data_IF_947828203594
#
_entry.id   IF_947828203594
#
_cell.length_a   1.000
_cell.length_b   1.000
_cell.length_c   1.000
_cell.angle_alpha   90.00
_cell.angle_beta   90.00
_cell.angle_gamma   90.00
#
_symmetry.space_group_name_H-M   'P 1'
#
loop_
_entity.id
_entity.type
_entity.pdbx_description
1 polymer ?
#
# COMPACT_ATOMS: atom_id res chain seq x y z
N UNK A 1 26.96 -16.93 -62.39
CA UNK A 1 27.56 -15.24 -61.96
C UNK A 1 26.98 -14.83 -61.80
N UNK A 2 26.34 -13.79 -60.78
CA UNK A 2 25.27 -12.98 -60.41
C UNK A 2 25.62 -12.05 -59.03
N UNK A 3 26.00 -10.87 -59.34
CA UNK A 3 26.48 -9.74 -58.34
C UNK A 3 24.84 -9.32 -58.12
N UNK A 4 25.54 -8.76 -56.12
CA UNK A 4 24.90 -7.78 -55.70
C UNK A 4 25.40 -7.38 -54.37
N UNK A 5 26.03 -6.34 -54.82
CA UNK A 5 26.72 -5.43 -53.17
C UNK A 5 25.63 -4.65 -53.35
N UNK A 6 24.65 -4.31 -51.84
CA UNK A 6 24.12 -2.94 -52.02
C UNK A 6 23.96 -2.87 -50.29
N UNK A 7 24.83 -1.89 -49.73
CA UNK A 7 24.35 -1.17 -48.60
C UNK A 7 23.73 -2.15 -47.01
N UNK A 8 24.62 -1.88 -45.91
CA UNK A 8 23.65 -2.46 -44.84
C UNK A 8 22.64 -1.25 -44.57
N UNK A 9 21.65 -0.82 -44.27
CA UNK A 9 20.55 -0.31 -44.04
C UNK A 9 20.71 0.16 -42.51
N UNK A 10 21.00 1.40 -42.46
CA UNK A 10 20.75 2.25 -40.75
C UNK A 10 19.28 2.23 -40.50
N UNK A 11 19.15 1.37 -39.41
CA UNK A 11 17.79 1.70 -39.13
C UNK A 11 17.77 0.88 -37.46
N UNK A 12 18.08 1.52 -36.71
CA UNK A 12 18.31 1.13 -34.80
C UNK A 12 17.55 2.58 -34.25
N UNK A 13 16.59 3.17 -34.87
CA UNK A 13 15.81 3.84 -33.78
C UNK A 13 15.73 2.69 -32.38
N UNK A 14 16.20 3.70 -31.91
CA UNK A 14 15.40 2.80 -30.38
C UNK A 14 14.77 3.83 -29.73
N UNK A 15 13.35 3.29 -29.79
CA UNK A 15 12.30 4.76 -29.15
C UNK A 15 12.19 4.19 -28.02
N UNK A 16 13.01 4.36 -27.16
CA UNK A 16 13.24 4.50 -25.93
C UNK A 16 11.91 5.40 -25.30
N UNK A 17 11.21 4.55 -25.05
CA UNK A 17 9.79 4.67 -24.37
C UNK A 17 10.51 5.01 -22.84
N UNK A 18 10.65 6.31 -22.22
CA UNK A 18 10.97 6.60 -21.15
C UNK A 18 9.62 6.49 -20.55
N UNK A 19 9.04 5.32 -19.67
CA UNK A 19 8.58 4.97 -18.52
C UNK A 19 8.43 6.22 -18.13
N UNK A 20 7.83 7.45 -18.01
CA UNK A 20 7.35 8.12 -17.32
C UNK A 20 6.92 7.87 -15.88
N UNK A 21 7.91 7.90 -15.05
CA UNK A 21 7.35 7.49 -14.23
C UNK A 21 7.01 8.50 -13.08
N UNK A 22 5.41 8.15 -13.50
CA UNK A 22 4.25 9.29 -12.98
C UNK A 22 4.32 9.02 -11.35
N UNK A 23 5.36 9.46 -11.11
CA UNK A 23 4.87 9.88 -9.23
C UNK A 23 3.82 10.21 -9.18
N UNK A 24 2.63 9.60 -8.71
CA UNK A 24 1.85 9.51 -7.91
C UNK A 24 1.97 11.04 -7.22
N UNK A 25 1.55 11.67 -7.83
CA UNK A 25 1.59 13.28 -6.75
C UNK A 25 0.31 13.08 -5.30
N UNK A 26 1.47 13.12 -4.37
CA UNK A 26 0.43 11.89 -3.17
C UNK A 26 -0.87 12.98 -2.85
N UNK A 27 -1.80 12.71 -2.18
CA UNK A 27 -2.73 12.99 -1.84
C UNK A 27 -2.96 13.36 -0.77
N UNK A 28 -2.37 15.08 -0.83
CA UNK A 28 -2.37 15.46 0.42
C UNK A 28 -3.64 15.75 0.98
N UNK A 29 -3.70 14.67 2.08
CA UNK A 29 -5.11 15.13 3.06
C UNK A 29 -4.55 16.18 3.92
N UNK A 30 -5.60 16.74 4.70
CA UNK A 30 -5.92 18.02 5.59
C UNK A 30 -6.63 18.02 6.66
N UNK A 31 -6.58 17.38 8.07
CA UNK A 31 -7.63 17.77 8.55
C UNK A 31 -8.79 19.25 8.34
N UNK A 32 -9.83 18.81 8.68
CA UNK A 32 -10.78 19.75 8.94
C UNK A 32 -10.73 20.99 9.45
N UNK A 33 -9.16 20.96 10.57
CA UNK A 33 -9.32 22.10 11.63
C UNK A 33 -7.74 21.81 11.95
N UNK A 34 -6.84 22.29 10.46
CA UNK A 34 -5.72 22.36 10.45
C UNK A 34 -5.12 23.74 11.07
N UNK A 35 -4.65 23.76 12.57
CA UNK A 35 -3.76 24.66 12.95
C UNK A 35 -2.58 24.53 12.78
N UNK A 36 -2.15 25.54 11.77
CA UNK A 36 -0.55 25.79 11.37
C UNK A 36 0.54 25.65 12.44
N UNK A 37 0.16 26.27 13.86
CA UNK A 37 1.09 26.45 14.89
C UNK A 37 1.54 25.27 15.68
N UNK A 38 0.28 24.32 15.88
CA UNK A 38 0.44 23.27 16.12
C UNK A 38 0.88 21.87 15.49
N UNK A 39 0.27 22.04 14.34
CA UNK A 39 0.03 20.49 13.61
C UNK A 39 0.78 20.61 12.67
N UNK A 40 2.30 21.55 12.22
CA UNK A 40 2.94 21.45 11.16
C UNK A 40 4.34 20.89 11.16
N UNK A 41 4.63 21.37 13.17
CA UNK A 41 5.87 20.06 13.30
C UNK A 41 5.41 18.79 13.43
N UNK A 42 4.59 18.20 13.85
CA UNK A 42 4.16 17.21 14.11
C UNK A 42 3.52 16.43 12.62
N UNK A 43 3.05 17.09 11.97
CA UNK A 43 2.96 16.44 10.22
C UNK A 43 4.56 16.54 9.67
N UNK A 44 4.96 17.32 9.41
CA UNK A 44 6.41 17.17 9.12
C UNK A 44 7.28 16.04 10.25
N UNK A 45 6.90 15.65 11.24
CA UNK A 45 7.81 14.50 11.53
C UNK A 45 7.27 13.39 11.41
N UNK A 46 6.07 13.15 11.10
CA UNK A 46 5.55 11.50 10.55
C UNK A 46 5.35 11.70 8.79
N UNK A 47 5.96 12.97 8.30
CA UNK A 47 6.22 12.90 6.82
C UNK A 47 7.20 12.73 6.44
N UNK A 48 8.73 12.45 7.14
CA UNK A 48 9.45 11.94 7.25
C UNK A 48 9.72 10.59 7.62
N UNK A 49 9.03 10.03 8.08
CA UNK A 49 8.45 8.56 8.42
C UNK A 49 8.16 7.94 7.44
N UNK A 50 7.64 8.47 6.11
CA UNK A 50 6.67 7.65 5.44
C UNK A 50 7.55 7.02 4.29
N UNK A 51 8.74 7.39 4.27
CA UNK A 51 10.15 6.90 3.49
C UNK A 51 10.53 5.31 3.90
N UNK A 52 10.15 5.54 5.23
CA UNK A 52 11.08 3.77 5.82
C UNK A 52 10.06 2.80 6.12
N UNK A 53 8.54 3.67 6.39
CA UNK A 53 7.20 2.11 6.89
C UNK A 53 6.74 2.09 5.46
N UNK A 54 7.31 2.13 4.06
CA UNK A 54 6.34 1.54 3.03
C UNK A 54 5.91 0.23 3.54
N UNK A 55 7.22 -0.69 3.23
CA UNK A 55 7.12 -1.92 3.25
C UNK A 55 5.93 -2.41 4.44
N UNK A 56 6.48 -1.80 5.88
CA UNK A 56 5.66 -2.58 6.81
C UNK A 56 4.17 -2.02 7.11
N UNK A 57 4.00 -1.00 6.42
CA UNK A 57 2.55 -0.65 6.14
C UNK A 57 1.98 -1.64 5.32
N UNK A 58 2.54 -1.75 4.21
CA UNK A 58 1.56 -2.64 2.90
C UNK A 58 1.62 -4.09 3.40
N UNK A 59 2.27 -4.88 4.56
CA UNK A 59 2.46 -6.10 5.19
C UNK A 59 1.53 -5.72 6.12
N UNK A 60 1.01 -4.43 6.85
CA UNK A 60 0.22 -4.75 7.94
C UNK A 60 -1.62 -4.42 6.80
N UNK A 61 -1.27 -3.47 6.10
CA UNK A 61 -2.54 -3.76 5.51
C UNK A 61 -2.92 -4.87 4.68
N UNK A 62 -2.39 -5.46 3.87
CA UNK A 62 -2.18 -6.51 3.09
C UNK A 62 -2.67 -7.68 3.90
N UNK A 63 -2.21 -7.97 4.77
CA UNK A 63 -2.06 -9.47 5.54
C UNK A 63 -3.49 -8.87 6.60
N UNK A 64 -3.83 -7.33 6.97
CA UNK A 64 -5.40 -7.27 7.62
C UNK A 64 -6.53 -7.96 6.29
N UNK A 65 -6.25 -7.82 4.99
CA UNK A 65 -7.35 -7.89 4.19
C UNK A 65 -7.38 -9.20 4.18
N UNK A 66 -6.47 -9.84 4.06
CA UNK A 66 -6.10 -11.52 3.93
C UNK A 66 -6.94 -12.07 5.18
N UNK A 67 -6.79 -11.37 6.27
CA UNK A 67 -7.60 -12.39 7.70
C UNK A 67 -8.84 -11.76 7.46
N UNK A 68 -9.15 -10.48 7.23
CA UNK A 68 -10.64 -10.15 6.93
C UNK A 68 -11.28 -10.91 5.35
N UNK A 69 -10.97 -11.02 4.57
CA UNK A 69 -11.61 -11.88 3.28
C UNK A 69 -11.46 -13.42 3.80
N UNK A 70 -12.55 -13.50 4.01
CA UNK A 70 -12.90 -15.56 4.08
C UNK A 70 -13.25 -16.03 3.29
N UNK A 71 -13.63 -17.31 3.27
CA UNK A 71 -13.62 -18.09 1.92
C UNK A 71 -15.55 -17.96 1.41
N UNK A 72 -16.11 -17.22 1.99
CA UNK A 72 -17.54 -16.96 2.23
C UNK A 72 -17.84 -15.55 1.04
N UNK A 73 -16.40 -14.88 1.22
CA UNK A 73 -16.46 -13.61 0.20
C UNK A 73 -16.53 -14.00 -1.00
N UNK A 74 -18.03 -12.62 -1.80
CA UNK A 74 -17.50 -12.87 -3.41
C UNK A 74 -17.00 -12.49 -4.01
N UNK A 75 -16.72 -12.08 -5.72
CA UNK A 75 -15.85 -10.74 -6.00
C UNK A 75 -16.72 -9.58 -5.46
N UNK A 76 -17.75 -9.03 -5.42
CA UNK A 76 -17.89 -7.88 -4.92
C UNK A 76 -17.66 -7.32 -3.64
N UNK A 77 -17.86 -8.55 -2.87
CA UNK A 77 -17.10 -7.69 -1.52
C UNK A 77 -15.26 -8.09 -0.91
N UNK A 78 -15.17 -8.13 -1.98
CA UNK A 78 -13.76 -8.47 -2.10
C UNK A 78 -13.10 -6.69 -2.65
N UNK A 79 -13.64 -6.71 -4.36
CA UNK A 79 -13.95 -5.05 -4.29
C UNK A 79 -14.01 -4.12 -3.28
N UNK A 80 -15.05 -3.97 -2.50
CA UNK A 80 -15.49 -3.37 -1.64
C UNK A 80 -14.20 -3.09 -0.23
N UNK A 81 -13.90 -4.01 -0.06
CA UNK A 81 -13.20 -3.90 1.34
C UNK A 81 -11.90 -3.77 0.60
N UNK A 82 -11.12 -3.99 -0.58
CA UNK A 82 -10.10 -3.63 -1.42
C UNK A 82 -10.26 -1.97 -1.56
N UNK A 83 -10.94 -1.59 -1.72
CA UNK A 83 -11.70 -0.20 -2.21
C UNK A 83 -11.47 0.84 -0.73
N UNK A 84 -11.42 -0.05 0.58
CA UNK A 84 -11.65 0.41 1.86
C UNK A 84 -10.14 0.12 2.93
N UNK A 85 -8.76 -0.40 1.92
CA UNK A 85 -7.88 -1.04 2.55
C UNK A 85 -7.23 -0.05 3.39
N UNK A 86 -7.77 1.37 2.78
CA UNK A 86 -6.38 2.67 3.33
C UNK A 86 -7.42 3.56 4.57
N UNK A 87 -8.71 3.25 4.51
CA UNK A 87 -10.10 3.71 5.51
C UNK A 87 -9.61 3.19 6.71
N UNK A 88 -8.88 1.85 7.16
CA UNK A 88 -7.94 0.91 8.18
C UNK A 88 -7.77 2.02 9.79
N UNK A 89 -8.63 2.74 9.88
CA UNK A 89 -8.20 3.97 10.99
C UNK A 89 -7.97 3.22 12.70
N UNK A 90 -8.68 2.02 12.88
CA UNK A 90 -8.87 0.95 13.71
C UNK A 90 -7.65 0.55 13.96
N UNK A 91 -7.01 -0.21 12.99
CA UNK A 91 -5.58 -1.13 12.57
C UNK A 91 -4.35 0.08 12.57
N UNK A 92 -4.81 1.54 11.93
CA UNK A 92 -3.53 2.37 12.37
C UNK A 92 -3.82 2.94 13.79
N UNK A 93 -4.16 2.89 14.57
CA UNK A 93 -4.32 3.28 16.26
C UNK A 93 -3.90 2.18 16.83
N UNK A 94 -3.80 1.24 16.60
CA UNK A 94 -2.91 0.05 17.35
C UNK A 94 -1.58 -0.29 16.92
N UNK A 95 -1.24 0.45 16.01
CA UNK A 95 0.57 0.64 15.76
C UNK A 95 0.98 2.24 15.96
N UNK A 96 2.01 1.84 16.40
CA UNK A 96 2.77 3.43 16.74
C UNK A 96 3.82 4.04 15.86
N UNK A 97 4.85 4.61 15.42
CA UNK A 97 5.28 5.26 14.83
C UNK A 97 6.89 5.48 15.75
N UNK A 98 7.86 4.80 15.21
CA UNK A 98 8.71 5.35 16.41
C UNK A 98 10.44 5.46 15.76
N UNK A 99 11.19 7.13 16.21
CA UNK A 99 12.07 6.78 15.48
C UNK A 99 12.85 6.54 16.51
N UNK A 100 13.99 5.26 15.42
CA UNK A 100 15.55 5.12 16.31
C UNK A 100 16.31 5.39 15.22
N UNK A 101 17.36 4.78 16.02
CA UNK A 101 19.22 5.34 15.13
C UNK A 101 19.07 4.89 13.86
N UNK A 102 18.22 3.92 13.11
CA UNK A 102 18.31 3.70 12.26
C UNK A 102 17.32 4.16 11.09
N UNK A 103 16.48 5.05 11.34
CA UNK A 103 15.14 5.91 10.77
C UNK A 103 14.21 5.19 11.42
N UNK A 104 13.01 5.23 10.78
CA UNK A 104 11.67 5.05 11.24
C UNK A 104 10.90 3.50 11.56
N UNK A 105 10.33 3.21 12.82
CA UNK A 105 9.89 1.61 12.85
C UNK A 105 8.10 2.19 12.85
N UNK A 106 7.56 1.15 12.26
CA UNK A 106 6.16 0.92 13.10
C UNK A 106 6.42 -0.14 14.20
N UNK A 107 5.65 -0.13 15.08
CA UNK A 107 5.34 -0.90 16.33
C UNK A 107 4.06 -0.82 16.66
N UNK A 108 3.41 -2.34 17.42
CA UNK A 108 2.47 -1.82 17.92
C UNK A 108 2.06 -1.09 19.36
N UNK A 109 1.18 -0.81 19.56
CA UNK A 109 0.71 0.41 20.94
C UNK A 109 1.39 -0.26 22.21
N UNK A 110 2.03 -0.14 22.80
CA UNK A 110 2.10 -0.59 24.31
C UNK A 110 1.49 0.66 25.21
N UNK A 111 0.88 -0.27 26.24
CA UNK A 111 0.60 0.41 27.73
C UNK A 111 1.38 1.75 28.01
N UNK A 112 3.02 1.22 28.21
CA UNK A 112 3.90 1.86 28.19
C UNK A 112 4.06 3.38 27.24
N UNK A 113 3.30 3.95 26.26
CA UNK A 113 3.75 5.27 25.30
C UNK A 113 2.88 5.98 25.37
N UNK A 114 3.70 7.15 26.21
CA UNK A 114 3.39 8.93 26.30
C UNK A 114 3.01 9.53 25.23
N UNK A 115 2.14 8.80 23.86
CA UNK A 115 2.16 9.20 22.95
C UNK A 115 0.35 9.95 23.39
N UNK A 116 0.77 11.32 22.50
CA UNK A 116 -0.88 12.30 23.01
C UNK A 116 -1.66 12.09 21.70
N UNK A 117 -3.01 12.06 22.24
CA UNK A 117 -3.99 12.14 21.50
C UNK A 117 -4.39 12.91 19.77
N UNK A 118 -2.88 13.75 19.95
CA UNK A 118 -3.13 14.91 18.78
C UNK A 118 -1.51 14.57 18.14
N UNK A 119 -0.82 13.87 18.65
CA UNK A 119 0.29 12.88 17.71
C UNK A 119 -0.48 11.31 17.15
N UNK A 120 -1.68 11.00 17.71
CA UNK A 120 -1.89 9.95 16.97
C UNK A 120 -2.77 10.05 15.92
N UNK A 121 -3.62 11.21 15.91
CA UNK A 121 -4.21 11.86 15.06
C UNK A 121 -3.58 12.09 13.66
N UNK A 122 -2.25 12.70 14.18
CA UNK A 122 -1.35 13.21 12.69
C UNK A 122 -1.10 11.90 12.44
N UNK A 123 0.03 10.54 13.29
CA UNK A 123 0.27 9.44 12.76
C UNK A 123 -0.91 8.77 11.78
N UNK A 124 -1.79 8.51 12.50
CA UNK A 124 -3.02 7.67 11.77
C UNK A 124 -3.38 8.30 10.34
N UNK A 125 -3.21 9.80 10.50
CA UNK A 125 -3.69 10.53 9.02
C UNK A 125 -2.52 9.94 8.25
N UNK A 126 -0.84 10.37 8.11
CA UNK A 126 0.27 10.09 7.59
C UNK A 126 0.72 8.94 7.34
N UNK A 127 -0.43 7.84 7.74
CA UNK A 127 0.37 6.23 7.84
C UNK A 127 -1.41 6.00 6.62
N UNK A 128 -2.61 6.92 6.25
CA UNK A 128 -3.26 6.73 5.65
C UNK A 128 -2.55 7.25 4.27
N UNK A 129 -2.23 8.81 4.35
CA UNK A 129 -1.75 9.35 3.18
C UNK A 129 -0.86 8.30 2.39
N UNK A 130 0.24 7.88 3.31
CA UNK A 130 0.99 6.71 3.03
C UNK A 130 0.51 5.64 2.02
N UNK A 131 -0.60 5.34 2.69
CA UNK A 131 -1.32 3.96 2.32
C UNK A 131 -2.02 4.21 1.08
N UNK A 132 -2.68 5.35 1.08
CA UNK A 132 -3.02 5.92 -0.42
C UNK A 132 -2.05 5.87 -1.64
N UNK A 133 -1.19 6.95 -1.26
CA UNK A 133 0.09 6.50 -2.15
C UNK A 133 1.21 5.38 -2.58
N UNK A 134 0.61 4.51 -1.68
CA UNK A 134 1.30 3.16 -2.08
C UNK A 134 0.63 2.04 -2.78
N UNK A 135 -0.59 1.99 -2.17
CA UNK A 135 -1.80 0.92 -2.32
C UNK A 135 -2.78 1.39 -3.43
N UNK A 136 -3.10 2.17 -3.33
CA UNK A 136 -4.34 2.83 -4.43
C UNK A 136 -3.84 2.54 -5.91
N UNK A 137 -2.05 3.03 -6.68
CA UNK A 137 -2.46 2.67 -7.48
C UNK A 137 -1.90 1.27 -7.95
N UNK A 138 -2.23 0.19 -7.12
CA UNK A 138 -1.96 -0.90 -7.90
C UNK A 138 -3.38 -1.80 -6.85
N UNK A 139 -4.61 -1.43 -6.48
CA UNK A 139 -5.87 -1.91 -6.52
C UNK A 139 -6.46 -2.93 -7.06
N UNK A 140 -5.69 -2.84 -8.70
CA UNK A 140 -6.15 -3.87 -9.26
C UNK A 140 -5.54 -4.53 -9.53
N UNK A 141 -3.90 -4.76 -9.47
CA UNK A 141 -3.59 -6.05 -9.19
C UNK A 141 -3.37 -6.71 -7.63
N UNK A 142 -3.85 -5.92 -6.43
CA UNK A 142 -4.11 -6.46 -5.47
C UNK A 142 -5.78 -7.05 -5.50
N UNK A 143 -6.19 -6.69 -6.03
CA UNK A 143 -7.81 -7.77 -6.18
C UNK A 143 -7.61 -8.67 -7.11
N UNK A 144 -6.78 -8.62 -8.34
CA UNK A 144 -6.31 -9.88 -9.11
C UNK A 144 -5.77 -11.32 -8.43
N UNK A 145 -5.05 -10.69 -7.66
CA UNK A 145 -3.90 -11.96 -6.57
C UNK A 145 -4.91 -12.07 -5.42
N UNK A 146 -6.18 -11.55 -4.94
CA UNK A 146 -6.59 -11.69 -3.76
C UNK A 146 -8.05 -12.75 -4.67
N UNK A 147 -8.32 -12.26 -5.65
CA UNK A 147 -9.01 -13.54 -6.19
C UNK A 147 -8.70 -14.89 -6.50
N UNK A 148 -7.53 -14.49 -7.15
CA UNK A 148 -6.73 -15.62 -7.68
C UNK A 148 -6.25 -16.86 -6.49
N UNK A 149 -6.24 -15.94 -5.01
CA UNK A 149 -5.96 -17.02 -3.92
C UNK A 149 -7.29 -17.39 -3.13
N UNK A 150 -8.47 -16.97 -3.53
CA UNK A 150 -9.62 -17.11 -3.39
C UNK A 150 -9.64 -18.43 -4.17
N UNK A 151 -9.82 -18.47 -4.89
CA UNK A 151 -9.72 -19.40 -6.70
C UNK A 151 -9.22 -20.46 -5.91
N UNK A 152 -8.24 -20.66 -5.72
CA UNK A 152 -6.79 -21.25 -5.11
C UNK A 152 -7.48 -22.06 -3.67
N UNK A 153 -8.02 -21.29 -2.78
CA UNK A 153 -8.04 -22.04 -1.37
C UNK A 153 -9.65 -22.97 -1.57
N UNK A 154 -10.50 -22.31 -2.50
CA UNK A 154 -11.74 -22.78 -2.80
C UNK A 154 -11.67 -23.96 -3.54
N UNK A 155 -11.06 -23.79 -4.55
CA UNK A 155 -10.27 -25.27 -5.39
C UNK A 155 -9.56 -26.56 -4.56
N UNK A 156 -8.86 -25.95 -3.29
CA UNK A 156 -8.21 -26.71 -2.50
C UNK A 156 -9.13 -27.73 -0.89
N UNK A 157 -10.10 -26.93 -0.67
CA UNK A 157 -11.54 -26.69 0.23
C UNK A 157 -12.21 -28.02 -0.51
N UNK A 158 -12.07 -27.93 -1.54
CA UNK A 158 -13.40 -29.01 -2.38
C UNK A 158 -12.50 -29.95 -2.66
N UNK A 159 -11.19 -29.68 -2.41
CA UNK A 159 -10.62 -31.20 -3.02
C UNK A 159 -9.94 -32.33 -1.31
N UNK A 160 -10.37 -31.64 -0.69
CA UNK A 160 -10.27 -31.98 0.74
C UNK A 160 -11.40 -32.57 1.60
N UNK A 161 -12.46 -32.57 0.35
CA UNK A 161 -13.87 -32.39 0.77
C UNK A 161 -14.75 -34.04 0.18
N UNK A 162 -13.96 -34.80 -0.74
CA UNK A 162 -14.22 -35.39 -1.29
C UNK A 162 -13.75 -36.76 -0.63
N UNK A 163 -14.75 -37.68 -0.16
CA UNK A 163 -14.42 -39.06 0.51
C UNK A 163 -14.24 -39.71 -0.57
N UNK A 164 -13.28 -40.59 -0.04
CA UNK A 164 -12.06 -41.73 -0.81
C UNK A 164 -13.12 -42.25 -1.15
#
# INVERSE_FOLDING_TARGET
MGGAMLRPCSGRGVIGVGLLAFQAFGTIRMPEEFNVEKDFEVKNKYQKAQKYIRCELCRLTVAHTLESVGLSFTEDDVYDHIEKICDAEALFAQHELLEVDAGWRMVPVSASTNRTDHAARWQSHAMKELCDNIIRPYDDEIKDVFLKHLKSKKSKARRCQKPC
#
